data_IF_172848885400
#
_entry.id   IF_172848885400
#
_cell.length_a   1.000
_cell.length_b   1.000
_cell.length_c   1.000
_cell.angle_alpha   90.00
_cell.angle_beta   90.00
_cell.angle_gamma   90.00
#
_symmetry.space_group_name_H-M   'P 1'
#
loop_
_entity.id
_entity.type
_entity.pdbx_description
1 polymer ?
#
# COMPACT_ATOMS: atom_id res chain seq x y z
N UNK A 1 -0.02 18.52 -13.62
CA UNK A 1 0.30 17.04 -13.07
C UNK A 1 1.37 17.67 -11.22
N UNK A 2 2.44 18.03 -11.43
CA UNK A 2 3.60 18.64 -10.57
C UNK A 2 2.67 18.91 -9.48
N UNK A 3 1.81 20.23 -10.12
CA UNK A 3 0.92 20.79 -8.63
C UNK A 3 0.37 20.09 -7.61
N UNK A 4 -0.68 19.29 -8.55
CA UNK A 4 -1.23 18.13 -7.79
C UNK A 4 -0.23 17.20 -7.38
N UNK A 5 0.69 17.09 -7.46
CA UNK A 5 1.70 16.12 -6.56
C UNK A 5 2.17 16.67 -5.26
N UNK A 6 2.57 17.96 -5.25
CA UNK A 6 3.22 18.70 -4.38
C UNK A 6 2.08 19.26 -3.33
N UNK A 7 0.89 19.11 -3.94
CA UNK A 7 -0.43 19.34 -3.08
C UNK A 7 -0.42 18.25 -2.32
N UNK A 8 -0.54 16.97 -2.96
CA UNK A 8 -0.69 15.38 -2.30
C UNK A 8 0.24 15.73 -0.98
N UNK A 9 1.63 15.56 -1.66
CA UNK A 9 2.84 15.66 -0.47
C UNK A 9 2.50 16.16 0.54
N UNK A 10 1.66 17.92 0.57
CA UNK A 10 1.88 18.51 2.02
C UNK A 10 0.92 18.32 2.94
N UNK A 11 -0.58 17.91 1.54
CA UNK A 11 -1.98 17.86 2.35
C UNK A 11 -2.28 16.92 2.76
N UNK A 12 -1.85 15.65 2.47
CA UNK A 12 -2.50 14.04 2.14
C UNK A 12 -2.38 13.47 3.64
N UNK A 13 -3.30 12.91 4.27
CA UNK A 13 -2.74 11.66 5.18
C UNK A 13 -1.98 10.88 4.51
N UNK A 14 -1.38 10.98 3.32
CA UNK A 14 -0.74 9.64 2.90
C UNK A 14 -1.91 7.92 2.99
N UNK A 15 -3.03 8.22 3.08
CA UNK A 15 -4.17 7.15 3.03
C UNK A 15 -4.00 6.65 1.99
N UNK A 16 -5.13 7.67 0.93
CA UNK A 16 -5.79 6.55 -0.68
C UNK A 16 -5.93 7.89 -1.27
N UNK A 17 -5.01 8.17 -2.55
CA UNK A 17 -5.31 9.35 -3.94
C UNK A 17 -5.60 8.24 -5.23
N UNK A 18 -5.94 9.05 -5.98
CA UNK A 18 -7.06 8.18 -7.14
C UNK A 18 -6.41 9.38 -8.53
N UNK A 19 -5.85 9.09 -9.61
CA UNK A 19 -6.00 10.06 -10.56
C UNK A 19 -7.12 9.44 -11.40
N UNK A 20 -7.98 10.00 -12.47
CA UNK A 20 -8.88 9.59 -13.32
C UNK A 20 -7.78 10.16 -14.34
N UNK A 21 -7.51 9.41 -16.07
CA UNK A 21 -6.22 9.59 -17.15
C UNK A 21 -6.89 8.74 -18.27
N UNK A 22 -7.07 9.28 -19.25
CA UNK A 22 -6.45 8.12 -20.63
C UNK A 22 -5.40 8.30 -20.80
N UNK A 23 -4.27 9.25 -20.27
CA UNK A 23 -2.84 9.08 -20.54
C UNK A 23 -1.90 8.24 -19.41
N UNK A 24 -1.62 7.08 -20.10
CA UNK A 24 -0.44 6.16 -19.57
C UNK A 24 0.47 6.70 -18.64
N UNK A 25 1.49 7.99 -19.56
CA UNK A 25 2.25 8.59 -19.06
C UNK A 25 1.75 9.48 -17.77
N UNK A 26 0.80 9.92 -18.20
CA UNK A 26 0.13 10.94 -16.65
C UNK A 26 0.08 9.50 -15.25
N UNK A 27 -0.52 8.46 -15.73
CA UNK A 27 -0.91 7.35 -14.63
C UNK A 27 0.65 7.17 -14.13
N UNK A 28 1.71 6.70 -14.80
CA UNK A 28 2.95 6.10 -14.73
C UNK A 28 3.51 7.41 -13.34
N UNK A 29 3.39 8.42 -13.90
CA UNK A 29 3.79 9.51 -13.09
C UNK A 29 3.64 9.98 -11.96
N UNK A 30 2.31 9.34 -12.33
CA UNK A 30 1.10 9.46 -10.83
C UNK A 30 1.20 9.02 -9.58
N UNK A 31 1.51 7.87 -10.23
CA UNK A 31 1.77 6.23 -9.60
C UNK A 31 3.24 6.07 -8.78
N UNK A 32 4.18 6.64 -9.83
CA UNK A 32 5.07 6.66 -8.97
C UNK A 32 5.64 7.78 -7.73
N UNK A 33 5.22 9.12 -8.01
CA UNK A 33 5.25 9.90 -7.29
C UNK A 33 4.89 10.49 -6.00
N UNK A 34 3.87 9.70 -5.95
CA UNK A 34 2.80 9.83 -4.82
C UNK A 34 2.77 8.76 -4.13
N UNK A 35 3.11 8.90 -2.69
CA UNK A 35 3.35 8.33 -1.51
C UNK A 35 2.41 7.81 -0.75
N UNK A 36 1.31 7.21 -1.07
CA UNK A 36 0.70 7.14 0.05
C UNK A 36 0.46 5.17 0.24
N UNK A 37 -0.84 5.02 0.80
CA UNK A 37 -0.86 3.44 1.42
C UNK A 37 -1.70 2.77 -0.15
N UNK A 38 -2.81 3.18 -0.30
CA UNK A 38 -3.17 3.04 -1.64
C UNK A 38 -2.84 3.97 -2.98
N UNK A 39 -2.42 3.94 -4.14
CA UNK A 39 -2.97 4.27 -5.28
C UNK A 39 -3.49 4.27 -6.48
N UNK A 40 -4.49 4.98 -6.89
CA UNK A 40 -5.39 4.32 -7.81
C UNK A 40 -5.38 5.05 -8.84
N UNK A 41 -5.67 4.48 -10.57
CA UNK A 41 -5.69 4.93 -11.78
C UNK A 41 -6.87 4.25 -11.70
N UNK A 42 -8.02 5.34 -12.33
CA UNK A 42 -8.89 5.11 -12.65
C UNK A 42 -10.41 4.00 -12.51
N UNK A 43 -9.82 4.06 -10.78
CA UNK A 43 -10.60 3.14 -9.88
C UNK A 43 -11.03 4.05 -8.92
N UNK A 44 -12.13 3.40 -7.83
CA UNK A 44 -12.87 4.10 -6.97
C UNK A 44 -11.87 4.30 -5.88
N UNK A 45 -12.06 4.99 -4.69
CA UNK A 45 -10.93 5.32 -3.64
C UNK A 45 -12.11 3.97 -2.71
N UNK A 46 -12.74 3.67 -3.15
CA UNK A 46 -13.83 2.64 -1.99
C UNK A 46 -12.87 1.26 -2.13
N UNK A 47 -12.65 0.99 -3.31
CA UNK A 47 -11.97 -0.35 -3.87
C UNK A 47 -11.18 -0.81 -3.07
N UNK A 48 -10.45 -0.30 -2.17
CA UNK A 48 -9.64 -0.95 -1.42
C UNK A 48 -10.36 -1.40 0.35
N UNK A 49 -10.32 -2.88 0.25
CA UNK A 49 -11.49 -3.66 1.35
C UNK A 49 -11.10 -4.60 1.49
N UNK A 50 -10.72 -5.09 2.47
CA UNK A 50 -10.27 -6.76 3.18
C UNK A 50 -11.14 -7.49 2.40
N UNK A 51 -12.05 -7.67 2.09
CA UNK A 51 -13.06 -8.72 1.15
C UNK A 51 -12.51 -8.87 -0.35
N UNK A 52 -12.53 -7.70 -0.96
CA UNK A 52 -11.50 -7.25 -2.27
C UNK A 52 -10.25 -7.84 -2.21
N UNK A 53 -9.83 -7.60 -1.52
CA UNK A 53 -8.36 -8.44 -1.40
C UNK A 53 -8.11 -9.72 -1.13
N UNK A 54 -9.18 -9.99 -0.90
CA UNK A 54 -9.17 -11.67 -0.10
C UNK A 54 -8.25 -11.88 1.19
N UNK A 55 -8.28 -10.94 1.93
CA UNK A 55 -7.20 -10.92 3.05
C UNK A 55 -8.36 -11.57 4.44
N UNK A 56 -9.67 -11.97 4.09
CA UNK A 56 -10.32 -12.35 4.99
C UNK A 56 -11.09 -11.66 5.96
N UNK A 57 -10.80 -10.57 6.12
CA UNK A 57 -11.20 -9.53 7.44
C UNK A 57 -11.52 -8.05 6.64
N UNK A 58 -11.87 -6.95 7.50
CA UNK A 58 -11.73 -5.46 7.30
C UNK A 58 -10.98 -5.14 8.06
N UNK A 59 -9.75 -5.18 8.67
CA UNK A 59 -8.85 -4.41 9.44
C UNK A 59 -8.37 -3.00 8.98
N UNK A 60 -8.54 -2.20 7.73
CA UNK A 60 -8.48 -1.14 7.26
C UNK A 60 -7.00 -1.41 7.07
N UNK A 61 -6.29 0.25 6.95
CA UNK A 61 -5.41 0.18 5.94
C UNK A 61 -3.85 1.47 7.23
N UNK A 62 -3.05 0.97 7.34
CA UNK A 62 -2.03 1.25 7.25
C UNK A 62 -1.27 1.90 6.80
N UNK A 63 -1.15 3.52 7.24
CA UNK A 63 -0.08 4.21 6.60
C UNK A 63 1.73 4.46 6.62
N UNK A 64 1.95 3.55 7.75
CA UNK A 64 2.90 3.34 8.46
C UNK A 64 4.11 2.87 7.11
N UNK A 65 5.41 2.77 7.49
CA UNK A 65 6.30 2.65 6.51
C UNK A 65 7.61 1.55 7.23
N UNK A 66 7.33 1.23 8.78
CA UNK A 66 8.35 0.57 9.17
C UNK A 66 8.04 -0.64 9.47
N UNK A 67 6.77 -0.90 8.69
CA UNK A 67 5.88 -2.43 8.90
C UNK A 67 4.95 -2.23 8.09
N UNK A 68 4.40 -3.65 8.18
CA UNK A 68 3.07 -3.32 6.38
C UNK A 68 2.35 -2.25 6.69
N UNK A 69 2.38 -2.04 4.97
CA UNK A 69 1.37 -0.76 4.37
C UNK A 69 0.83 -1.04 3.47
N UNK A 70 -0.69 -0.50 3.49
CA UNK A 70 -1.51 -0.33 2.71
C UNK A 70 -3.30 -1.54 3.35
N UNK A 71 -3.37 -2.18 2.85
CA UNK A 71 -4.44 -3.00 3.61
C UNK A 71 -3.92 -3.75 4.07
N UNK A 72 -4.41 -4.27 5.33
CA UNK A 72 -3.93 -5.14 6.14
C UNK A 72 -5.16 -6.51 6.95
N UNK A 73 -4.48 -7.31 6.65
CA UNK A 73 -5.18 -8.09 7.07
C UNK A 73 -4.77 -9.30 8.25
N UNK A 74 -5.15 -10.41 8.87
CA UNK A 74 -4.23 -11.10 10.15
C UNK A 74 -3.12 -11.17 9.70
N UNK A 75 -2.47 -11.93 8.60
CA UNK A 75 -1.21 -12.30 8.68
C UNK A 75 -0.44 -11.07 9.25
N UNK A 76 -0.72 -9.37 8.51
CA UNK A 76 0.57 -8.32 8.99
C UNK A 76 0.26 -7.99 10.12
N UNK A 77 -0.47 -8.59 11.22
CA UNK A 77 -0.42 -8.80 12.73
C UNK A 77 0.47 -9.31 13.38
N UNK A 78 0.86 -10.53 12.34
CA UNK A 78 1.39 -11.46 13.09
C UNK A 78 2.92 -11.20 12.78
N UNK A 79 3.65 -11.78 13.91
CA UNK A 79 5.14 -11.58 13.89
C UNK A 79 5.70 -13.61 13.90
N UNK A 80 6.76 -13.67 13.39
CA UNK A 80 7.28 -15.01 13.31
C UNK A 80 8.62 -15.24 13.47
N UNK A 81 9.00 -16.64 14.32
CA UNK A 81 10.45 -16.82 14.43
C UNK A 81 10.67 -17.82 13.51
N UNK A 82 11.62 -17.98 13.06
CA UNK A 82 12.85 -18.99 12.71
C UNK A 82 13.01 -19.96 13.76
N UNK A 83 12.53 -21.45 13.83
CA UNK A 83 13.64 -22.52 14.56
C UNK A 83 14.05 -23.34 13.67
N UNK A 84 15.60 -23.40 13.92
CA UNK A 84 16.60 -23.91 12.83
C UNK A 84 17.36 -25.59 14.13
N UNK A 85 16.84 -26.32 13.09
CA UNK A 85 16.85 -27.32 13.96
C UNK A 85 18.56 -28.30 12.92
N UNK A 86 19.60 -28.17 13.58
CA UNK A 86 20.91 -28.72 12.66
C UNK A 86 21.51 -29.65 13.10
N UNK A 87 22.03 -30.60 12.50
CA UNK A 87 23.09 -31.51 13.05
C UNK A 87 24.64 -31.62 13.12
N UNK A 88 25.08 -30.64 13.30
CA UNK A 88 26.38 -30.10 13.48
C UNK A 88 26.96 -29.33 12.10
N UNK A 89 26.07 -28.82 11.29
CA UNK A 89 26.17 -28.33 10.24
C UNK A 89 27.31 -26.89 10.23
N UNK A 90 27.97 -26.78 9.70
CA UNK A 90 29.34 -25.30 9.83
C UNK A 90 28.75 -24.67 8.14
N UNK A 91 28.61 -23.22 8.44
CA UNK A 91 28.67 -22.74 7.01
C UNK A 91 29.69 -22.77 6.46
#
# INVERSE_FOLDING_TARGET
>A
MDAAIAHIARHSTHHSEAIITADDTAADRFTTCVDSAAVYVNASTRFTDGGEFGLGCEMGISTQKLHARGPMGLAELCSYKYIIHGDGQTR
#
